data_IF_505007823471
#
_entry.id   IF_505007823471
#
_cell.length_a   1.000
_cell.length_b   1.000
_cell.length_c   1.000
_cell.angle_alpha   90.00
_cell.angle_beta   90.00
_cell.angle_gamma   90.00
#
_symmetry.space_group_name_H-M   'P 1'
#
loop_
_entity.id
_entity.type
_entity.pdbx_description
1 polymer ?
#
# COMPACT_ATOMS: atom_id res chain seq x y z
N UNK A 1 20.48 -1.59 -1.63
CA UNK A 1 19.88 -1.30 -1.43
C UNK A 1 20.02 0.73 -1.17
N UNK A 2 18.65 1.20 -1.87
CA UNK A 2 18.42 2.60 -2.02
C UNK A 2 17.47 2.96 -1.31
N UNK A 3 17.66 4.10 -0.97
CA UNK A 3 16.94 4.91 0.60
C UNK A 3 15.83 6.15 -0.83
N UNK A 4 14.99 5.18 -0.70
CA UNK A 4 13.68 6.58 -1.27
C UNK A 4 13.46 7.80 -0.47
N UNK A 5 13.69 8.88 -1.35
CA UNK A 5 14.25 9.90 -0.77
C UNK A 5 12.48 10.52 -0.13
N UNK A 6 12.77 11.20 0.91
CA UNK A 6 11.85 12.29 1.13
C UNK A 6 10.46 12.76 0.27
N UNK A 7 11.22 13.24 -0.67
CA UNK A 7 10.56 14.28 -1.72
C UNK A 7 9.87 13.28 -2.73
N UNK A 8 10.49 12.40 -3.03
CA UNK A 8 9.77 11.42 -3.88
C UNK A 8 8.88 10.33 -2.93
N UNK A 9 9.02 10.14 -1.83
CA UNK A 9 7.46 9.84 -1.04
C UNK A 9 6.69 10.74 -0.50
N UNK A 10 6.70 11.85 -0.50
CA UNK A 10 5.40 13.16 -0.39
C UNK A 10 5.16 12.90 -1.65
N UNK A 11 5.77 13.15 -3.18
CA UNK A 11 5.22 12.93 -4.12
C UNK A 11 3.97 11.99 -4.64
N UNK A 12 4.65 10.57 -4.08
CA UNK A 12 3.71 9.72 -4.42
C UNK A 12 2.57 9.76 -3.69
N UNK A 13 2.95 9.84 -2.49
CA UNK A 13 1.76 9.89 -1.32
C UNK A 13 0.58 11.31 -1.57
N UNK A 14 1.16 12.09 -2.42
CA UNK A 14 0.22 13.28 -2.88
C UNK A 14 -0.46 12.53 -4.06
N UNK A 15 -0.11 12.20 -4.81
CA UNK A 15 -0.72 11.47 -5.89
C UNK A 15 -1.63 10.25 -5.59
N UNK A 16 -1.40 9.39 -4.79
CA UNK A 16 -2.22 8.76 -3.75
C UNK A 16 -3.34 9.46 -3.56
N UNK A 17 -3.32 10.75 -2.52
CA UNK A 17 -4.09 11.16 -2.03
C UNK A 17 -5.28 12.31 -3.26
N UNK A 18 -4.72 12.70 -4.33
CA UNK A 18 -5.19 12.87 -5.40
C UNK A 18 -5.96 12.07 -6.37
N UNK A 19 -5.77 10.73 -6.21
CA UNK A 19 -6.84 9.71 -7.02
C UNK A 19 -8.01 9.26 -6.10
N UNK A 20 -7.71 9.32 -4.48
CA UNK A 20 -8.62 9.26 -3.64
C UNK A 20 -10.19 10.01 -3.84
N UNK A 21 -9.65 11.56 -4.27
CA UNK A 21 -10.41 12.66 -4.15
C UNK A 21 -10.93 12.75 -5.67
N UNK A 22 -10.18 12.03 -6.41
CA UNK A 22 -10.80 12.04 -7.98
C UNK A 22 -11.55 10.73 -8.19
N UNK A 23 -11.68 9.75 -7.53
CA UNK A 23 -12.33 8.74 -7.07
C UNK A 23 -13.56 8.62 -6.18
N UNK A 24 -13.48 9.68 -5.61
CA UNK A 24 -14.98 10.31 -4.80
C UNK A 24 -15.59 11.28 -5.48
N UNK A 25 -15.13 12.02 -6.41
CA UNK A 25 -15.54 12.76 -7.17
C UNK A 25 -16.56 12.11 -8.67
N UNK A 26 -15.97 10.94 -9.01
CA UNK A 26 -16.52 10.16 -10.28
C UNK A 26 -17.60 9.23 -9.57
N UNK A 27 -17.32 9.00 -8.43
CA UNK A 27 -18.25 7.95 -7.52
C UNK A 27 -19.68 8.70 -7.46
N UNK A 28 -19.28 9.98 -6.56
CA UNK A 28 -20.90 10.72 -6.46
C UNK A 28 -21.16 11.19 -7.64
N UNK A 29 -20.85 11.58 -8.64
CA UNK A 29 -21.20 12.28 -10.39
C UNK A 29 -22.10 10.56 -10.79
N UNK A 30 -21.23 9.19 -10.62
CA UNK A 30 -21.69 7.91 -11.02
C UNK A 30 -22.87 7.50 -10.32
N UNK A 31 -23.00 7.85 -9.03
CA UNK A 31 -24.07 7.76 -8.18
C UNK A 31 -25.47 8.16 -8.24
N UNK A 32 -25.05 9.64 -8.60
CA UNK A 32 -26.50 10.66 -8.93
C UNK A 32 -26.55 10.64 -10.20
N UNK A 33 -26.45 10.06 -11.31
CA UNK A 33 -27.00 9.59 -12.45
C UNK A 33 -27.37 8.13 -12.41
N UNK A 34 -27.24 7.23 -12.12
CA UNK A 34 -28.02 6.13 -11.94
C UNK A 34 -27.43 5.43 -10.90
N UNK A 35 -28.59 3.89 -10.27
CA UNK A 35 -27.81 3.29 -9.48
C UNK A 35 -26.62 2.49 -10.17
N UNK A 36 -25.61 2.29 -9.08
CA UNK A 36 -24.58 1.33 -9.25
C UNK A 36 -24.20 -0.15 -8.79
N UNK A 37 -23.69 -0.87 -9.81
CA UNK A 37 -23.37 -2.42 -9.52
C UNK A 37 -22.66 -2.06 -7.77
N UNK A 38 -22.51 -2.96 -6.93
CA UNK A 38 -21.65 -3.13 -5.70
C UNK A 38 -20.05 -2.82 -6.10
N UNK A 39 -19.57 -3.06 -7.13
CA UNK A 39 -17.87 -3.32 -7.91
C UNK A 39 -17.98 -1.91 -8.10
N UNK A 40 -18.59 -0.54 -8.63
CA UNK A 40 -18.57 0.30 -9.19
C UNK A 40 -17.19 1.28 -8.51
N UNK A 41 -17.33 1.15 -7.00
CA UNK A 41 -16.57 1.88 -6.21
C UNK A 41 -15.06 1.80 -6.26
N UNK A 42 -15.10 0.14 -5.84
CA UNK A 42 -13.35 -0.46 -6.09
C UNK A 42 -13.15 0.34 -7.83
N UNK A 43 -13.52 -0.38 -8.39
CA UNK A 43 -13.02 0.36 -10.25
C UNK A 43 -13.09 1.56 -10.54
N UNK A 44 -13.60 2.56 -9.77
CA UNK A 44 -13.30 3.76 -9.99
C UNK A 44 -12.35 3.91 -8.91
N UNK A 45 -12.09 3.76 -7.62
CA UNK A 45 -11.17 3.71 -7.15
C UNK A 45 -9.38 3.14 -7.95
N UNK A 46 -9.69 2.07 -8.22
CA UNK A 46 -8.32 1.20 -9.57
C UNK A 46 -8.31 2.24 -10.61
N UNK A 47 -9.32 2.50 -10.90
CA UNK A 47 -8.82 3.06 -12.33
C UNK A 47 -8.60 4.74 -11.93
N UNK A 48 -8.88 5.76 -10.92
CA UNK A 48 -7.97 6.94 -10.62
C UNK A 48 -6.69 6.61 -10.02
N UNK A 49 -6.56 5.69 -9.18
CA UNK A 49 -4.81 5.65 -8.80
C UNK A 49 -4.13 5.05 -10.19
N UNK A 50 -4.82 4.32 -10.70
CA UNK A 50 -3.57 4.06 -11.94
C UNK A 50 -3.81 4.81 -13.01
N UNK A 51 -4.32 5.87 -13.08
CA UNK A 51 -4.65 7.72 -14.00
C UNK A 51 -3.30 8.25 -13.26
N UNK A 52 -3.39 8.32 -11.81
CA UNK A 52 -2.53 9.03 -11.35
C UNK A 52 -1.18 9.02 -10.72
N UNK A 53 -1.18 7.32 -11.38
CA UNK A 53 0.59 6.89 -11.05
C UNK A 53 1.34 6.88 -12.29
N UNK A 54 2.55 7.30 -11.90
CA UNK A 54 3.52 7.96 -12.62
C UNK A 54 4.30 6.86 -13.22
N UNK A 55 4.98 5.39 -12.49
CA UNK A 55 5.63 4.85 -12.79
C UNK A 55 5.17 3.57 -12.69
N UNK A 56 3.53 3.11 -13.10
CA UNK A 56 2.78 1.75 -13.40
C UNK A 56 1.73 2.08 -14.29
N UNK A 57 1.72 0.85 -15.00
CA UNK A 57 0.63 0.62 -15.92
C UNK A 57 0.54 -0.68 -15.90
N UNK A 58 -1.23 -0.66 -16.59
CA UNK A 58 -1.82 -1.72 -16.32
C UNK A 58 -2.62 -1.95 -17.86
N UNK A 59 -1.95 -3.98 -18.42
CA UNK A 59 -2.45 -4.07 -19.25
C UNK A 59 -3.85 -4.62 -19.75
N UNK A 60 -5.11 -3.60 -19.57
CA UNK A 60 -6.36 -3.56 -19.33
C UNK A 60 -7.13 -2.89 -18.20
N UNK A 61 -8.61 -3.30 -17.99
CA UNK A 61 -8.93 -2.63 -16.80
C UNK A 61 -9.40 -3.51 -16.40
N UNK A 62 -9.16 -3.39 -14.28
CA UNK A 62 -9.38 -3.78 -13.24
C UNK A 62 -11.18 -3.85 -13.17
N UNK A 63 -11.02 -4.87 -12.98
CA UNK A 63 -12.71 -5.53 -12.77
C UNK A 63 -12.46 -6.15 -11.04
N UNK A 64 -13.55 -6.12 -10.73
CA UNK A 64 -14.09 -7.14 -9.27
C UNK A 64 -15.12 -8.35 -9.22
N UNK A 65 -14.27 -9.27 -8.80
CA UNK A 65 -15.50 -10.37 -8.09
C UNK A 65 -15.53 -10.25 -6.79
N UNK A 66 -17.03 -9.95 -6.29
CA UNK A 66 -17.09 -10.17 -4.69
C UNK A 66 -17.96 -11.48 -4.35
N UNK A 67 -17.06 -12.57 -3.94
CA UNK A 67 -17.99 -13.87 -3.52
C UNK A 67 -17.93 -13.56 -1.67
N UNK A 68 -18.85 -13.74 -1.22
CA UNK A 68 -19.36 -12.95 0.40
C UNK A 68 -18.51 -12.32 0.46
N UNK A 69 -17.84 -12.29 1.38
CA UNK A 69 -16.57 -11.50 2.06
C UNK A 69 -15.52 -11.32 1.07
N UNK A 70 -15.19 -12.13 0.44
CA UNK A 70 -13.78 -12.04 -0.37
C UNK A 70 -14.14 -11.42 -2.12
N UNK A 71 -12.99 -10.36 -2.08
CA UNK A 71 -12.76 -8.77 -3.19
C UNK A 71 -11.79 -9.36 -3.61
N UNK A 72 -11.82 -10.11 -4.83
CA UNK A 72 -10.86 -10.13 -5.76
C UNK A 72 -10.42 -9.20 -7.11
N UNK A 73 -9.57 -8.60 -7.15
CA UNK A 73 -9.35 -7.48 -8.13
C UNK A 73 -8.98 -8.61 -9.75
N UNK A 74 -9.44 -8.62 -10.89
CA UNK A 74 -8.90 -9.59 -12.34
C UNK A 74 -9.08 -8.49 -13.33
N UNK A 75 -7.76 -8.23 -13.68
CA UNK A 75 -8.02 -7.86 -15.60
C UNK A 75 -9.02 -8.96 -16.60
N UNK A 76 -8.28 -10.01 -15.93
CA UNK A 76 -8.23 -11.57 -16.96
C UNK A 76 -9.06 -12.12 -15.80
N UNK A 77 -10.78 -12.82 -16.07
CA UNK A 77 -11.16 -13.66 -15.10
C UNK A 77 -10.97 -14.78 -14.71
N UNK A 78 -10.32 -15.01 -13.44
CA UNK A 78 -9.46 -16.82 -13.11
C UNK A 78 -8.42 -16.53 -12.78
N UNK A 79 -7.60 -15.21 -13.43
CA UNK A 79 -5.92 -15.10 -12.97
C UNK A 79 -6.04 -13.77 -12.37
N UNK A 80 -4.95 -13.91 -11.50
CA UNK A 80 -4.70 -13.05 -10.70
C UNK A 80 -4.22 -11.39 -11.51
N UNK A 81 -3.99 -10.74 -10.76
CA UNK A 81 -4.40 -9.16 -11.40
C UNK A 81 -3.17 -8.68 -11.58
N UNK A 82 -1.71 -9.18 -11.09
CA UNK A 82 -0.05 -9.08 -10.79
C UNK A 82 0.46 -8.84 -12.29
N UNK A 83 0.82 -9.70 -12.91
CA UNK A 83 0.71 -10.12 -14.53
C UNK A 83 0.51 -9.18 -15.32
N UNK A 84 -0.60 -8.42 -15.09
CA UNK A 84 -1.20 -7.52 -16.03
C UNK A 84 -0.69 -6.31 -15.63
N UNK A 85 0.50 -5.73 -14.48
CA UNK A 85 0.84 -4.58 -14.24
C UNK A 85 2.40 -4.34 -15.25
N UNK A 86 2.70 -3.52 -15.52
CA UNK A 86 4.04 -3.22 -16.17
C UNK A 86 4.75 -1.77 -15.06
N UNK A 87 5.84 -1.96 -14.98
CA UNK A 87 6.53 -1.32 -13.98
C UNK A 87 7.89 -1.35 -13.76
N UNK A 88 8.33 0.43 -13.84
CA UNK A 88 9.30 0.68 -14.14
C UNK A 88 10.10 0.55 -12.76
N UNK A 89 11.32 -0.54 -12.95
CA UNK A 89 12.07 -1.07 -12.24
C UNK A 89 13.30 -0.49 -11.25
N UNK A 90 12.40 0.47 -10.77
CA UNK A 90 13.11 1.56 -10.03
C UNK A 90 12.81 1.92 -8.38
N UNK A 91 13.34 2.56 -7.44
CA UNK A 91 13.30 2.05 -6.27
C UNK A 91 11.37 2.46 -6.20
N UNK A 92 11.94 4.34 -6.14
CA UNK A 92 10.76 4.71 -6.16
C UNK A 92 9.03 3.96 -6.85
N UNK A 93 9.27 3.65 -8.05
CA UNK A 93 8.04 3.18 -8.33
C UNK A 93 7.70 1.73 -7.87
N UNK A 94 8.63 1.35 -7.11
CA UNK A 94 8.75 -0.29 -6.61
C UNK A 94 7.79 -0.21 -5.01
N UNK A 95 7.92 1.44 -4.18
CA UNK A 95 7.38 1.77 -3.53
C UNK A 95 6.18 2.51 -3.94
N UNK A 96 5.44 2.84 -4.93
CA UNK A 96 4.70 3.50 -5.46
C UNK A 96 3.59 2.31 -5.95
N UNK A 97 4.18 1.29 -6.90
CA UNK A 97 3.54 -0.34 -6.97
C UNK A 97 2.99 -0.73 -5.71
N UNK A 98 3.99 -0.81 -4.81
CA UNK A 98 3.31 -0.87 -3.23
C UNK A 98 2.17 -0.37 -2.71
N UNK A 99 1.81 0.67 -2.60
CA UNK A 99 0.41 1.95 -2.01
C UNK A 99 -0.35 1.33 -2.92
N UNK A 100 -0.71 1.34 -4.28
CA UNK A 100 -1.14 1.31 -5.44
C UNK A 100 -1.77 -0.09 -5.46
N UNK A 101 -0.91 -1.32 -5.45
CA UNK A 101 -1.89 -2.11 -4.86
C UNK A 101 -2.40 -2.96 -3.74
N UNK A 102 -1.82 -2.05 -2.56
CA UNK A 102 -2.48 -2.15 -1.66
C UNK A 102 -3.79 -1.55 -1.21
N UNK A 103 -4.21 -0.95 -1.98
CA UNK A 103 -4.97 -0.25 -2.21
C UNK A 103 -5.95 -1.07 -3.09
N UNK A 104 -5.21 -1.16 -4.44
CA UNK A 104 -6.59 -2.15 -5.36
C UNK A 104 -6.85 -3.48 -4.87
N UNK A 105 -6.19 -3.97 -3.88
CA UNK A 105 -6.35 -5.66 -3.44
C UNK A 105 -7.13 -5.39 -2.28
N UNK A 106 -7.07 -4.09 -1.29
CA UNK A 106 -8.12 -3.48 -0.04
C UNK A 106 -7.84 -4.87 0.72
N UNK A 107 -6.98 -5.18 1.18
CA UNK A 107 -6.99 -5.91 2.32
C UNK A 107 -7.44 -4.98 3.77
N UNK A 108 -8.24 -5.64 4.47
CA UNK A 108 -8.78 -4.69 6.14
C UNK A 108 -7.72 -4.12 6.39
N UNK A 109 -6.69 -5.04 6.42
CA UNK A 109 -5.50 -4.28 7.19
C UNK A 109 -4.96 -3.42 6.82
N UNK A 110 -4.68 -2.98 5.16
CA UNK A 110 -4.17 -1.66 4.69
C UNK A 110 -5.13 -0.38 5.16
N UNK A 111 -6.05 -0.49 4.86
CA UNK A 111 -6.90 1.10 5.37
C UNK A 111 -6.63 1.20 6.44
N UNK A 112 -5.90 0.48 7.22
CA UNK A 112 -5.68 0.82 9.04
C UNK A 112 -3.97 0.79 8.95
N UNK A 113 -3.45 0.69 8.26
CA UNK A 113 -1.97 1.37 7.89
C UNK A 113 -1.55 2.25 7.21
N UNK A 114 -0.67 3.08 7.54
CA UNK A 114 -0.07 4.11 7.75
C UNK A 114 1.57 4.08 7.10
N UNK A 115 2.06 4.46 6.05
CA UNK A 115 3.52 4.50 6.17
C UNK A 115 4.23 5.65 7.01
N UNK A 116 5.24 5.51 7.48
CA UNK A 116 6.04 6.43 8.63
C UNK A 116 7.38 7.35 7.66
N UNK A 117 7.72 8.35 7.67
CA UNK A 117 8.63 8.57 7.05
C UNK A 117 9.83 9.96 7.26
N UNK A 118 9.46 10.32 8.54
CA UNK A 118 10.38 10.73 9.40
C UNK A 118 9.76 10.86 10.90
N UNK A 119 10.61 11.38 12.07
CA UNK A 119 10.36 11.21 13.30
C UNK A 119 9.23 11.93 13.61
N UNK A 120 8.78 12.97 12.94
CA UNK A 120 7.71 13.98 13.66
C UNK A 120 6.02 12.74 13.19
N UNK A 121 6.07 12.04 12.34
CA UNK A 121 5.10 10.80 11.39
C UNK A 121 5.41 9.78 12.78
N UNK A 122 6.17 9.54 13.06
CA UNK A 122 6.55 8.45 14.35
C UNK A 122 6.10 8.69 15.67
N UNK A 123 6.19 10.19 16.36
CA UNK A 123 5.63 10.51 17.26
C UNK A 123 4.36 10.78 17.40
N UNK A 124 3.81 11.10 16.44
CA UNK A 124 2.03 11.28 15.90
C UNK A 124 1.60 9.50 15.67
N UNK A 125 2.27 8.65 15.12
CA UNK A 125 1.46 7.57 15.73
C UNK A 125 1.94 7.36 17.35
N UNK A 126 2.84 7.38 17.61
CA UNK A 126 3.33 6.73 18.86
C UNK A 126 2.47 7.56 20.04
N UNK A 127 1.52 8.87 19.78
CA UNK A 127 0.46 9.44 20.46
C UNK A 127 -0.98 9.15 20.16
N UNK A 128 -1.11 8.00 19.35
CA UNK A 128 -2.14 7.56 18.94
C UNK A 128 -2.18 6.10 19.44
N UNK A 129 -0.92 5.58 19.58
CA UNK A 129 -1.09 4.13 20.71
C UNK A 129 -1.38 4.33 21.99
N UNK A 130 -2.17 3.20 21.99
CA UNK A 130 -2.84 3.30 23.91
C UNK A 130 -1.62 2.35 24.36
N UNK A 131 -1.04 3.50 25.42
CA UNK A 131 0.07 3.12 26.12
C UNK A 131 1.70 2.29 25.28
N UNK A 132 1.95 3.04 24.65
CA UNK A 132 3.17 2.54 23.96
C UNK A 132 4.42 2.01 24.25
N UNK A 133 4.95 0.53 24.25
CA UNK A 133 5.79 0.51 24.28
C UNK A 133 7.15 0.47 23.33
N UNK A 134 7.54 0.95 23.90
CA UNK A 134 9.09 0.80 22.62
C UNK A 134 9.67 -0.25 22.64
N UNK A 135 9.96 -1.11 21.63
CA UNK A 135 10.45 -2.75 21.62
C UNK A 135 11.78 -2.07 21.00
N UNK A 136 12.11 -1.71 19.85
CA UNK A 136 13.63 -1.35 19.44
C UNK A 136 13.83 0.71 19.43
N UNK A 137 14.58 0.72 20.05
CA UNK A 137 14.79 2.11 19.87
C UNK A 137 16.06 2.73 19.17
N UNK A 138 16.78 2.08 18.20
CA UNK A 138 17.18 2.15 17.02
C UNK A 138 16.55 2.34 16.15
N UNK A 139 16.21 3.03 14.64
CA UNK A 139 15.64 3.21 13.27
C UNK A 139 16.64 4.04 12.76
N UNK A 140 17.51 3.50 11.62
CA UNK A 140 18.75 4.13 10.99
C UNK A 140 17.60 5.39 10.59
N UNK A 141 16.99 4.91 9.87
CA UNK A 141 15.75 5.67 8.86
C UNK A 141 14.63 5.38 8.66
N UNK A 142 13.46 6.17 8.81
CA UNK A 142 12.08 6.00 8.50
C UNK A 142 11.31 5.41 6.97
N UNK A 143 12.39 6.49 6.16
CA UNK A 143 12.21 6.38 4.78
C UNK A 143 11.87 4.68 4.00
N UNK A 144 11.44 4.67 3.02
CA UNK A 144 11.22 3.31 2.26
C UNK A 144 12.82 3.12 2.19
N UNK A 145 13.06 1.39 1.67
CA UNK A 145 14.08 1.15 1.42
C UNK A 145 14.45 -0.18 -0.09
N UNK A 146 14.73 0.41 -0.98
CA UNK A 146 14.32 -0.79 -2.35
C UNK A 146 15.42 -1.29 -2.69
N UNK A 147 15.91 -2.23 -2.80
CA UNK A 147 16.89 -3.55 -3.02
C UNK A 147 16.44 -4.17 -4.31
N UNK A 148 16.42 -3.88 -5.83
CA UNK A 148 16.49 -4.07 -6.59
C UNK A 148 17.54 -4.98 -7.43
N UNK A 149 17.09 -6.31 -7.78
CA UNK A 149 17.63 -7.41 -8.34
C UNK A 149 18.18 -7.55 -9.53
N UNK A 150 19.22 -8.24 -10.34
CA UNK A 150 19.09 -8.27 -12.24
C UNK A 150 17.75 -9.32 -12.31
N UNK A 151 17.20 -10.13 -11.21
CA UNK A 151 16.07 -10.71 -12.01
C UNK A 151 15.22 -10.14 -12.13
N UNK A 152 14.82 -8.83 -11.32
CA UNK A 152 13.82 -8.71 -11.66
C UNK A 152 12.74 -8.30 -10.38
N UNK A 153 13.86 -8.85 -9.34
CA UNK A 153 12.80 -9.26 -7.87
C UNK A 153 13.13 -7.64 -7.30
N UNK A 154 12.57 -7.47 -6.24
CA UNK A 154 12.78 -6.51 -5.68
C UNK A 154 12.56 -6.78 -3.55
N UNK A 155 13.73 -6.53 -3.00
CA UNK A 155 12.89 -6.31 -1.58
C UNK A 155 12.52 -4.92 -1.16
N UNK A 156 11.94 -4.45 -0.59
CA UNK A 156 10.73 -3.45 -0.30
C UNK A 156 11.06 -3.36 1.19
N UNK A 157 11.59 -2.30 2.34
CA UNK A 157 11.45 -2.24 3.43
C UNK A 157 11.17 -1.01 3.57
N UNK A 158 10.02 -1.05 4.39
CA UNK A 158 9.00 0.05 4.73
C UNK A 158 8.39 -0.05 5.99
N UNK A 159 8.98 1.47 6.78
CA UNK A 159 8.03 1.55 8.15
C UNK A 159 6.44 2.08 7.90
N UNK A 160 5.90 1.30 8.70
CA UNK A 160 4.14 1.50 9.09
C UNK A 160 4.17 1.40 10.14
N UNK A 161 2.68 2.83 10.73
CA UNK A 161 2.00 2.10 11.78
C UNK A 161 0.70 1.67 10.76
N UNK A 162 0.37 0.40 11.97
CA UNK A 162 -1.22 -0.09 11.74
C UNK A 162 -1.81 -0.01 13.18
N UNK A 163 -3.43 -0.01 12.70
CA UNK A 163 -3.94 -0.39 13.71
C UNK A 163 -5.09 -1.75 13.85
N UNK A 164 -4.54 -2.37 13.06
CA UNK A 164 -4.89 -3.85 12.57
C UNK A 164 -4.78 -5.10 13.41
N UNK A 165 -5.83 -5.56 14.25
CA UNK A 165 -5.72 -6.08 15.74
C UNK A 165 -4.83 -5.80 16.36
N UNK A 166 -3.68 -5.35 16.55
CA UNK A 166 -2.63 -4.32 17.38
C UNK A 166 -2.40 -3.47 16.61
N UNK A 167 -2.40 -2.07 17.60
CA UNK A 167 -1.60 -0.88 17.38
C UNK A 167 -0.29 -1.02 17.53
N UNK A 168 0.37 -1.31 16.26
CA UNK A 168 2.18 -0.76 16.30
C UNK A 168 2.82 0.01 15.05
N UNK A 169 3.37 -0.03 15.44
CA UNK A 169 5.20 0.95 14.76
C UNK A 169 5.98 -0.76 14.32
N UNK A 170 6.22 -0.49 12.98
CA UNK A 170 7.04 -2.06 12.35
C UNK A 170 7.36 -1.47 11.23
N UNK A 171 8.88 -1.70 11.28
CA UNK A 171 9.25 -1.50 9.87
C UNK A 171 8.87 -3.26 8.65
N UNK A 172 8.50 -3.40 7.96
CA UNK A 172 7.97 -4.27 6.97
C UNK A 172 8.67 -4.91 6.08
N UNK A 173 9.03 -5.90 5.67
CA UNK A 173 10.08 -6.42 4.82
C UNK A 173 9.17 -7.14 3.34
N UNK A 174 9.10 -6.63 2.35
CA UNK A 174 8.40 -7.01 1.32
C UNK A 174 9.25 -7.52 0.35
N UNK A 175 9.09 -8.60 -0.24
CA UNK A 175 9.46 -9.18 -1.63
C UNK A 175 8.54 -9.16 -2.71
N UNK A 176 8.96 -8.15 -3.70
CA UNK A 176 8.28 -8.64 -4.93
C UNK A 176 9.41 -9.53 -6.21
N UNK A 177 8.53 -10.29 -6.39
CA UNK A 177 8.52 -11.25 -7.24
C UNK A 177 8.82 -10.81 -8.52
N UNK A 178 9.23 -11.85 -9.52
CA UNK A 178 9.06 -11.70 -11.06
C UNK A 178 7.84 -11.09 -11.83
N UNK A 179 6.62 -11.81 -11.34
CA UNK A 179 5.58 -11.62 -12.10
C UNK A 179 4.80 -10.50 -10.98
N UNK A 180 5.39 -9.52 -10.02
CA UNK A 180 4.79 -8.60 -9.41
C UNK A 180 4.28 -8.64 -8.58
N UNK A 181 3.89 -9.83 -7.64
CA UNK A 181 3.41 -10.00 -6.71
C UNK A 181 4.62 -9.86 -5.18
N UNK A 182 3.67 -9.17 -4.36
CA UNK A 182 4.21 -8.93 -3.27
C UNK A 182 4.38 -10.02 -2.12
N UNK A 183 4.87 -10.39 -1.41
CA UNK A 183 4.97 -11.73 -0.89
C UNK A 183 5.61 -11.18 1.04
N UNK A 184 5.17 -11.18 1.39
CA UNK A 184 5.49 -10.84 3.22
C UNK A 184 6.76 -11.68 2.91
N UNK A 185 7.84 -10.59 3.80
CA UNK A 185 9.17 -11.49 4.17
C UNK A 185 9.43 -11.45 5.23
N UNK A 186 9.16 -10.31 6.00
CA UNK A 186 9.38 -10.19 7.58
C UNK A 186 8.90 -8.97 8.13
N UNK A 187 9.23 -8.80 9.19
CA UNK A 187 9.21 -7.41 10.09
C UNK A 187 10.51 -7.21 11.30
N UNK A 188 10.64 -6.18 11.39
CA UNK A 188 11.26 -5.35 12.37
C UNK A 188 10.36 -4.93 13.42
N UNK A 189 10.00 -5.07 15.10
CA UNK A 189 8.66 -4.46 15.68
C UNK A 189 9.22 -3.51 16.31
N UNK A 190 8.99 -2.22 16.22
CA UNK A 190 9.86 -0.75 16.97
C UNK A 190 8.71 -0.52 17.96
N UNK A 191 7.68 -0.45 17.79
CA UNK A 191 6.54 -0.20 18.87
C UNK A 191 5.69 -0.58 18.91
N UNK A 192 4.94 -1.14 20.23
CA UNK A 192 3.18 -1.49 20.04
C UNK A 192 2.38 -0.90 21.17
N UNK A 193 1.38 -1.07 21.14
CA UNK A 193 0.48 -1.03 22.25
C UNK A 193 0.00 -2.01 23.80
N UNK A 194 0.05 -1.51 24.52
CA UNK A 194 0.18 -2.83 25.88
C UNK A 194 -0.90 -3.86 26.06
N UNK A 195 -0.59 -4.54 25.81
CA UNK A 195 -1.47 -5.69 25.35
C UNK A 195 -1.38 -7.09 23.94
N UNK A 196 -0.46 -6.22 23.17
CA UNK A 196 -0.45 -7.11 21.81
C UNK A 196 0.54 -8.42 21.69
N UNK A 197 0.74 -9.03 23.03
CA UNK A 197 1.01 -10.66 22.63
C UNK A 197 0.22 -11.62 23.56
N UNK A 198 -1.12 -12.37 22.80
CA UNK A 198 -1.51 -13.07 23.47
C UNK A 198 -0.68 -14.13 22.10
N UNK A 199 0.31 -14.97 22.31
CA UNK A 199 1.10 -15.87 21.63
C UNK A 199 -0.13 -16.94 21.25
#
# INVERSE_FOLDING_TARGET
MTIVSREEVDRVRRRIAHAQELAAERFRQAFAAAPLPPTAHLEIQAAALLESAEHIRIAGQIRYQIDGSVITPYVTRGAPVYPFFDLDRTPVAVFEYWLVVSEIVSSTSWRMTRVIADAEEYDAALRLIQSPQIVRALVVSFLPEVDIRDDGSAMLAATVYTRAQEERVERRMLFLDASNEFHFHGRDLIAEGRGGVRL
#
